data_IF_516541436148
#
_entry.id   IF_516541436148
#
_cell.length_a   1.000
_cell.length_b   1.000
_cell.length_c   1.000
_cell.angle_alpha   90.00
_cell.angle_beta   90.00
_cell.angle_gamma   90.00
#
_symmetry.space_group_name_H-M   'P 1'
#
loop_
_entity.id
_entity.type
_entity.pdbx_description
1 polymer ?
#
# COMPACT_ATOMS: atom_id res chain seq x y z
N UNK A 1 23.36 17.64 -32.37
CA UNK A 1 23.26 16.88 -33.18
C UNK A 1 24.30 15.68 -33.83
N UNK A 2 25.04 15.92 -32.31
CA UNK A 2 26.05 15.04 -32.23
C UNK A 2 25.53 13.70 -32.24
N UNK A 3 24.80 12.89 -31.29
CA UNK A 3 23.82 11.62 -31.05
C UNK A 3 23.30 10.78 -32.38
N UNK A 4 22.57 11.57 -32.91
CA UNK A 4 21.89 11.60 -34.26
C UNK A 4 23.01 11.06 -35.02
N UNK A 5 24.61 11.63 -35.04
CA UNK A 5 25.41 11.49 -36.16
C UNK A 5 26.03 10.22 -35.44
N UNK A 6 26.35 9.98 -34.15
CA UNK A 6 26.33 8.61 -33.81
C UNK A 6 25.97 7.42 -34.13
N UNK A 7 24.71 7.81 -33.76
CA UNK A 7 23.65 6.68 -34.34
C UNK A 7 23.58 6.11 -35.85
N UNK A 8 23.78 7.43 -36.66
CA UNK A 8 23.97 7.23 -38.26
C UNK A 8 25.20 6.20 -38.41
N UNK A 9 26.26 6.32 -37.67
CA UNK A 9 27.34 5.83 -37.79
C UNK A 9 27.66 4.11 -37.26
N UNK A 10 26.94 4.13 -36.41
CA UNK A 10 26.14 2.94 -35.73
C UNK A 10 25.68 2.04 -36.36
N UNK A 11 25.23 2.38 -36.93
CA UNK A 11 24.44 1.56 -37.76
C UNK A 11 24.64 1.51 -39.82
N UNK A 12 25.49 2.44 -40.35
CA UNK A 12 26.20 2.83 -41.38
C UNK A 12 27.33 2.45 -41.13
N UNK A 13 28.79 2.60 -40.21
CA UNK A 13 29.81 2.13 -40.99
C UNK A 13 30.02 0.99 -39.53
N UNK A 14 29.61 0.66 -38.75
CA UNK A 14 29.49 -0.09 -37.69
C UNK A 14 28.66 -1.11 -38.05
N UNK A 15 28.03 -1.53 -38.64
CA UNK A 15 26.79 -2.66 -39.23
C UNK A 15 26.47 -2.88 -37.77
N UNK A 16 26.46 -2.28 -36.92
CA UNK A 16 25.59 -2.83 -35.28
C UNK A 16 23.81 -1.70 -35.29
N UNK A 17 23.80 -3.19 -34.62
CA UNK A 17 22.07 -3.12 -33.92
C UNK A 17 22.40 -1.57 -32.69
N UNK A 18 21.12 -1.09 -32.70
CA UNK A 18 21.55 0.13 -32.19
C UNK A 18 21.50 -0.76 -30.74
N UNK A 19 20.01 -1.34 -30.65
CA UNK A 19 19.61 -1.98 -28.79
C UNK A 19 20.66 -3.21 -28.54
N UNK A 20 20.61 -4.30 -29.84
CA UNK A 20 21.77 -5.56 -28.99
C UNK A 20 23.37 -5.65 -29.49
N UNK A 21 23.49 -4.25 -30.10
CA UNK A 21 24.92 -4.57 -30.25
C UNK A 21 25.71 -4.86 -31.08
N UNK A 22 24.78 -6.35 -31.68
CA UNK A 22 25.28 -7.23 -32.78
C UNK A 22 25.27 -6.66 -33.95
N UNK A 23 26.94 -7.16 -34.34
CA UNK A 23 27.35 -6.68 -35.53
C UNK A 23 26.50 -7.60 -37.19
N UNK A 24 26.14 -6.75 -37.96
CA UNK A 24 25.66 -7.59 -39.36
C UNK A 24 26.90 -7.25 -40.33
N UNK A 25 26.74 -7.82 -41.51
CA UNK A 25 27.30 -7.94 -42.83
C UNK A 25 27.24 -6.54 -43.71
N UNK A 26 26.22 -6.12 -43.97
CA UNK A 26 25.28 -5.15 -44.43
C UNK A 26 24.48 -4.30 -43.78
N UNK A 27 24.30 -3.00 -44.24
CA UNK A 27 23.75 -1.91 -43.72
C UNK A 27 21.82 -2.64 -43.68
N UNK A 28 21.39 -2.81 -44.62
CA UNK A 28 20.13 -3.77 -44.61
C UNK A 28 19.37 -4.73 -44.20
N UNK A 29 20.48 -5.65 -44.00
CA UNK A 29 20.48 -6.96 -42.84
C UNK A 29 20.26 -5.82 -41.31
N UNK A 30 21.17 -5.20 -40.87
CA UNK A 30 21.22 -4.51 -39.80
C UNK A 30 19.50 -3.53 -39.86
N UNK A 31 19.31 -2.80 -40.65
CA UNK A 31 17.78 -2.09 -40.91
C UNK A 31 16.75 -3.09 -40.84
N UNK A 32 16.81 -4.03 -41.60
CA UNK A 32 15.73 -5.52 -41.35
C UNK A 32 15.91 -6.61 -40.18
N UNK A 33 16.76 -6.36 -39.01
CA UNK A 33 17.07 -6.59 -38.17
C UNK A 33 16.11 -5.95 -36.89
N UNK A 34 16.44 -4.71 -37.00
CA UNK A 34 16.10 -3.41 -36.30
C UNK A 34 14.51 -3.50 -36.61
N UNK A 35 14.02 -3.81 -37.77
CA UNK A 35 12.41 -3.46 -38.19
C UNK A 35 11.69 -4.84 -37.54
N UNK A 36 12.16 -6.18 -38.11
CA UNK A 36 11.93 -7.27 -37.25
C UNK A 36 12.00 -7.34 -35.99
N UNK A 37 12.31 -7.35 -35.03
CA UNK A 37 12.89 -7.41 -33.71
C UNK A 37 12.40 -6.02 -33.02
N UNK A 38 11.51 -4.83 -33.60
CA UNK A 38 11.63 -3.49 -32.91
C UNK A 38 13.07 -2.76 -32.16
N UNK A 39 14.26 -3.29 -32.84
CA UNK A 39 15.29 -2.96 -31.63
C UNK A 39 15.67 -1.28 -32.58
N UNK A 40 14.63 -0.29 -32.83
CA UNK A 40 14.83 0.72 -32.67
C UNK A 40 15.03 1.49 -31.45
N UNK A 41 14.99 1.33 -30.60
CA UNK A 41 15.03 1.35 -29.16
C UNK A 41 16.43 1.33 -28.96
N UNK A 42 17.29 2.88 -27.94
CA UNK A 42 18.27 2.89 -26.94
C UNK A 42 18.32 1.35 -25.76
N UNK A 43 19.40 1.05 -25.39
CA UNK A 43 19.78 0.21 -24.68
C UNK A 43 18.76 0.12 -23.47
N UNK A 44 18.33 -1.06 -22.66
CA UNK A 44 17.30 -0.62 -21.57
C UNK A 44 18.41 -0.23 -20.21
N UNK A 45 20.03 -1.13 -20.40
CA UNK A 45 20.47 -1.10 -18.91
C UNK A 45 21.39 0.50 -18.78
N UNK A 46 21.36 0.48 -17.40
CA UNK A 46 21.27 2.06 -17.30
C UNK A 46 22.82 2.11 -17.42
N UNK A 47 24.19 0.99 -16.84
CA UNK A 47 25.49 1.35 -17.37
C UNK A 47 25.72 1.27 -18.99
N UNK A 48 25.46 0.71 -19.58
CA UNK A 48 25.90 0.27 -21.40
C UNK A 48 25.09 1.65 -21.67
N UNK A 49 24.18 2.32 -20.94
CA UNK A 49 23.28 3.06 -21.64
C UNK A 49 24.39 4.94 -21.09
N UNK A 50 25.12 4.70 -20.43
CA UNK A 50 25.41 5.30 -19.85
C UNK A 50 27.43 5.40 -19.94
N UNK A 51 27.72 4.23 -20.31
CA UNK A 51 29.17 4.32 -20.76
C UNK A 51 29.07 4.51 -22.70
N UNK A 52 27.75 4.65 -23.14
CA UNK A 52 27.81 4.53 -24.81
C UNK A 52 26.88 6.16 -25.05
N UNK A 53 26.39 6.30 -24.28
CA UNK A 53 25.76 7.51 -24.74
C UNK A 53 25.61 9.23 -23.80
N UNK A 54 26.22 8.44 -22.40
CA UNK A 54 26.60 9.62 -20.97
C UNK A 54 27.22 11.14 -21.88
N UNK A 55 27.97 10.87 -22.53
CA UNK A 55 29.00 12.26 -23.63
C UNK A 55 27.56 13.03 -23.87
N UNK A 56 26.63 12.69 -24.65
CA UNK A 56 25.97 13.29 -25.32
C UNK A 56 24.86 13.94 -24.31
N UNK A 57 24.65 13.75 -23.09
CA UNK A 57 23.63 14.50 -22.21
C UNK A 57 24.94 15.04 -21.44
N UNK A 58 24.56 16.62 -21.01
CA UNK A 58 24.92 17.10 -19.99
C UNK A 58 23.61 17.05 -18.49
N UNK A 59 24.10 16.40 -18.07
CA UNK A 59 23.28 16.85 -16.88
C UNK A 59 23.63 18.00 -16.03
N UNK A 60 22.83 18.83 -16.46
CA UNK A 60 23.15 20.30 -15.01
C UNK A 60 22.33 19.68 -13.71
N UNK A 61 23.55 19.76 -13.35
CA UNK A 61 23.86 19.54 -12.11
C UNK A 61 22.03 20.45 -11.22
N UNK A 62 21.22 19.53 -10.95
CA UNK A 62 20.04 20.74 -9.85
C UNK A 62 20.66 21.58 -8.76
N UNK A 63 21.90 21.17 -8.01
CA UNK A 63 22.98 22.24 -7.28
C UNK A 63 23.54 23.28 -7.48
N UNK A 64 23.38 23.16 -9.15
CA UNK A 64 23.58 24.87 -9.88
C UNK A 64 22.23 25.79 -10.29
N UNK A 65 21.44 25.09 -9.41
CA UNK A 65 19.89 26.06 -9.79
C UNK A 65 19.29 26.34 -8.57
N UNK A 66 20.08 26.29 -7.37
CA UNK A 66 19.42 26.52 -5.73
C UNK A 66 20.30 27.97 -5.41
N UNK A 67 21.57 28.33 -6.19
CA UNK A 67 22.18 29.28 -5.47
C UNK A 67 21.24 30.76 -6.55
N UNK A 68 20.70 31.81 -6.20
CA UNK A 68 19.96 32.63 -7.10
C UNK A 68 21.02 33.76 -7.72
N UNK A 69 22.16 33.50 -7.98
CA UNK A 69 23.23 33.98 -8.64
C UNK A 69 23.46 33.97 -9.87
N UNK A 70 23.22 35.09 -10.47
CA UNK A 70 22.98 35.65 -12.33
C UNK A 70 24.41 35.30 -13.52
N UNK A 71 24.04 33.99 -14.06
CA UNK A 71 24.90 33.12 -14.63
C UNK A 71 26.41 34.49 -15.05
N UNK A 72 27.32 34.34 -14.97
CA UNK A 72 28.67 34.82 -15.48
C UNK A 72 29.28 33.40 -16.15
N UNK A 73 29.91 33.86 -17.46
CA UNK A 73 30.26 32.88 -17.84
C UNK A 73 31.77 32.63 -18.07
N UNK A 74 31.63 31.52 -16.99
CA UNK A 74 33.46 30.69 -16.67
C UNK A 74 33.66 30.27 -17.84
N UNK A 75 34.55 31.00 -18.40
CA UNK A 75 35.19 30.47 -19.68
C UNK A 75 36.65 30.11 -19.07
N UNK A 76 37.18 28.55 -19.79
CA UNK A 76 38.84 28.17 -19.35
C UNK A 76 38.99 26.88 -18.38
N UNK A 77 40.12 27.17 -17.92
CA UNK A 77 40.59 26.08 -17.33
C UNK A 77 39.87 25.66 -15.80
N UNK A 78 39.04 26.56 -15.54
CA UNK A 78 38.08 26.34 -13.97
C UNK A 78 36.53 25.70 -14.79
N UNK A 79 36.35 25.27 -15.39
CA UNK A 79 35.61 24.63 -16.33
C UNK A 79 36.08 23.36 -16.26
N UNK A 80 37.14 23.16 -16.75
CA UNK A 80 38.17 21.79 -16.20
C UNK A 80 38.05 21.03 -14.76
N UNK A 81 38.13 22.40 -13.92
CA UNK A 81 38.42 21.72 -12.28
C UNK A 81 37.20 21.34 -11.91
N UNK A 82 36.19 21.61 -12.39
CA UNK A 82 34.51 21.48 -12.17
C UNK A 82 34.13 20.00 -12.52
N UNK A 83 34.47 19.70 -13.70
CA UNK A 83 34.32 18.37 -14.45
C UNK A 83 35.28 17.23 -13.45
N UNK A 84 36.80 17.60 -12.93
CA UNK A 84 37.87 17.04 -12.17
C UNK A 84 36.81 16.55 -10.51
N UNK A 85 35.72 17.93 -9.93
CA UNK A 85 35.82 17.60 -9.16
C UNK A 85 34.19 15.98 -9.03
N UNK A 86 34.00 16.16 -10.25
CA UNK A 86 33.00 15.10 -10.01
C UNK A 86 33.22 13.72 -10.49
N UNK A 87 34.48 13.63 -10.92
CA UNK A 87 34.92 12.53 -11.27
C UNK A 87 35.78 11.65 -10.17
N UNK A 88 35.92 13.03 -8.77
CA UNK A 88 36.02 12.17 -7.54
C UNK A 88 34.54 11.74 -7.14
N UNK A 89 34.08 10.36 -6.87
CA UNK A 89 33.63 9.91 -6.93
C UNK A 89 32.33 10.21 -5.52
N UNK A 90 31.08 10.57 -5.68
CA UNK A 90 29.98 10.68 -4.81
C UNK A 90 30.00 9.30 -4.10
N UNK A 91 30.91 9.02 -3.09
CA UNK A 91 30.98 7.83 -2.49
C UNK A 91 29.05 7.11 -2.14
N UNK A 92 29.03 6.44 -2.91
CA UNK A 92 27.83 5.82 -2.28
C UNK A 92 27.58 5.57 -0.82
N UNK A 93 28.67 5.38 -0.24
CA UNK A 93 28.61 4.71 1.36
C UNK A 93 27.98 6.01 2.28
N UNK A 94 28.07 7.58 1.33
CA UNK A 94 27.20 8.54 2.34
C UNK A 94 25.55 8.69 2.22
N UNK A 95 25.32 7.62 1.02
CA UNK A 95 23.93 7.60 1.59
C UNK A 95 23.45 6.65 2.50
N UNK A 96 24.21 5.35 2.19
CA UNK A 96 23.56 4.52 3.26
C UNK A 96 23.67 5.14 4.64
N UNK A 97 24.81 6.07 5.42
CA UNK A 97 24.70 6.86 6.56
C UNK A 97 23.47 7.21 6.76
N UNK A 98 22.60 7.78 6.22
CA UNK A 98 21.48 8.83 6.50
C UNK A 98 20.22 7.86 6.82
N UNK A 99 20.43 6.55 6.65
CA UNK A 99 19.02 5.43 6.69
C UNK A 99 19.42 5.16 8.05
N UNK A 100 18.18 5.15 8.81
CA UNK A 100 18.53 4.93 10.45
C UNK A 100 18.52 3.03 10.22
N UNK A 101 19.95 2.56 11.10
CA UNK A 101 19.97 1.66 11.17
C UNK A 101 18.69 -0.11 11.92
N UNK A 102 17.74 1.04 12.14
CA UNK A 102 16.47 0.24 12.61
C UNK A 102 15.56 -0.30 12.05
N UNK A 103 15.56 0.20 10.87
CA UNK A 103 14.79 -0.05 9.92
C UNK A 103 15.56 -2.11 8.39
N UNK A 104 16.63 -1.92 9.11
CA UNK A 104 17.17 -2.78 8.23
C UNK A 104 17.39 -3.85 9.28
N UNK A 105 16.50 -4.71 9.27
CA UNK A 105 16.55 -6.49 9.58
C UNK A 105 17.88 -7.05 8.72
N UNK A 106 18.85 -7.62 9.30
CA UNK A 106 19.79 -7.97 9.23
C UNK A 106 19.93 -9.16 7.59
N UNK A 107 18.33 -9.34 7.17
CA UNK A 107 18.06 -9.98 5.82
C UNK A 107 17.10 -9.51 4.85
N UNK A 108 17.80 -8.47 4.74
CA UNK A 108 17.40 -7.66 3.41
C UNK A 108 15.45 -7.40 3.25
N UNK A 109 14.71 -7.60 3.80
CA UNK A 109 13.33 -7.95 4.06
C UNK A 109 13.04 -6.53 4.46
N UNK A 110 13.14 -5.37 4.46
CA UNK A 110 12.83 -4.42 4.93
C UNK A 110 10.84 -4.66 4.50
N UNK A 111 10.07 -4.13 5.26
CA UNK A 111 8.66 -4.18 5.08
C UNK A 111 8.57 -2.97 4.43
N UNK A 112 8.86 -1.91 5.04
CA UNK A 112 8.40 -0.40 4.97
C UNK A 112 9.88 0.32 4.25
N UNK A 113 9.50 1.22 3.15
CA UNK A 113 10.50 2.22 2.54
C UNK A 113 9.83 3.64 3.20
N UNK A 114 10.34 4.40 3.81
CA UNK A 114 10.50 5.53 3.94
C UNK A 114 11.24 6.76 3.25
N UNK A 115 10.89 7.51 2.14
CA UNK A 115 11.08 8.31 1.04
C UNK A 115 11.74 9.46 1.83
N UNK A 116 11.89 10.08 1.14
CA UNK A 116 12.97 11.68 1.32
C UNK A 116 11.68 12.78 2.01
N UNK A 117 10.64 12.44 1.08
CA UNK A 117 9.41 13.32 1.34
C UNK A 117 8.87 13.44 2.51
N UNK A 118 9.59 12.22 3.83
CA UNK A 118 8.72 11.73 4.71
C UNK A 118 7.46 10.58 4.66
N UNK A 119 7.15 10.27 3.30
CA UNK A 119 5.65 8.98 3.27
C UNK A 119 6.24 7.75 3.05
N UNK A 120 5.57 6.96 3.43
CA UNK A 120 6.08 5.73 4.09
C UNK A 120 5.31 4.64 2.83
N UNK A 121 6.01 3.77 2.46
CA UNK A 121 5.47 2.61 0.91
C UNK A 121 6.22 1.46 1.79
N UNK A 122 4.66 0.66 1.90
CA UNK A 122 4.88 -0.66 2.19
C UNK A 122 5.25 -1.72 1.33
N UNK A 123 5.50 -3.01 1.44
CA UNK A 123 5.63 -3.95 0.56
C UNK A 123 4.53 -4.26 0.32
N UNK A 124 4.84 -4.78 -1.32
CA UNK A 124 3.70 -5.66 -2.07
C UNK A 124 3.38 -7.14 -0.97
N UNK A 125 3.96 -7.64 -0.83
CA UNK A 125 3.72 -9.05 0.39
C UNK A 125 2.94 -9.08 1.37
N UNK A 126 2.67 -7.73 2.09
CA UNK A 126 1.68 -7.04 2.86
C UNK A 126 0.64 -6.23 2.90
N UNK A 127 0.07 -6.21 1.44
CA UNK A 127 -1.16 -5.61 0.86
C UNK A 127 -2.40 -6.30 1.56
N UNK A 128 -2.10 -7.84 1.81
CA UNK A 128 -3.09 -8.53 2.62
C UNK A 128 -3.81 -7.85 3.71
N UNK A 129 -2.54 -7.67 4.87
CA UNK A 129 -2.29 -7.20 6.31
C UNK A 129 -2.97 -5.24 5.90
N UNK A 130 -2.32 -4.78 5.04
CA UNK A 130 -2.58 -3.24 4.84
C UNK A 130 -4.04 -2.86 4.15
N UNK A 131 -4.52 -3.71 4.00
CA UNK A 131 -6.14 -3.53 3.42
C UNK A 131 -7.01 -4.21 4.70
N UNK A 132 -6.62 -4.62 6.26
CA UNK A 132 -7.59 -5.28 7.19
C UNK A 132 -7.93 -3.94 7.47
N UNK A 133 -9.35 -3.78 8.06
CA UNK A 133 -9.93 -2.66 8.40
C UNK A 133 -10.26 -3.64 9.96
N UNK A 134 -9.20 -3.73 11.18
CA UNK A 134 -9.53 -4.46 12.10
C UNK A 134 -10.45 -3.86 12.94
N UNK A 135 -10.96 -4.13 13.75
CA UNK A 135 -12.57 -3.43 14.85
C UNK A 135 -11.46 -2.65 15.41
N UNK A 136 -12.13 -1.08 15.94
CA UNK A 136 -11.29 -0.99 17.24
C UNK A 136 -11.39 -1.44 18.59
N UNK A 137 -10.56 -1.11 19.37
CA UNK A 137 -10.33 -1.79 20.49
C UNK A 137 -11.67 -1.19 20.80
N UNK A 138 -12.44 -2.30 21.80
CA UNK A 138 -13.40 -1.81 23.24
C UNK A 138 -12.62 -0.95 24.06
N UNK A 139 -12.95 0.25 24.04
CA UNK A 139 -12.45 1.42 25.37
C UNK A 139 -13.22 1.46 26.08
N UNK A 140 -14.15 0.70 26.66
CA UNK A 140 -15.41 0.92 27.55
C UNK A 140 -14.96 -0.10 28.76
N UNK A 141 -14.64 0.45 29.73
CA UNK A 141 -14.70 0.14 31.56
C UNK A 141 -15.21 -1.37 31.19
N UNK A 142 -16.88 -0.52 31.38
CA UNK A 142 -17.97 -2.07 31.46
C UNK A 142 -17.25 -3.41 30.43
N UNK A 143 -17.57 -3.06 29.36
CA UNK A 143 -16.82 -4.02 28.29
C UNK A 143 -15.60 -4.92 28.62
N UNK A 144 -14.99 -4.14 28.59
CA UNK A 144 -13.30 -4.49 29.43
C UNK A 144 -13.82 -5.56 30.67
N UNK A 145 -14.41 -4.94 31.64
CA UNK A 145 -14.68 -5.82 32.87
C UNK A 145 -15.57 -6.94 32.80
N UNK A 146 -16.12 -7.15 31.70
CA UNK A 146 -16.83 -8.28 31.10
C UNK A 146 -16.15 -8.95 30.56
N UNK A 147 -15.49 -8.84 29.86
CA UNK A 147 -13.57 -9.74 29.52
C UNK A 147 -13.49 -10.15 30.20
N UNK A 148 -13.02 -9.38 31.38
CA UNK A 148 -12.17 -9.59 32.15
C UNK A 148 -12.78 -10.72 33.42
N UNK A 149 -13.95 -10.53 33.34
CA UNK A 149 -14.69 -10.99 34.30
C UNK A 149 -15.16 -13.05 33.17
N UNK A 150 -15.03 -13.08 32.63
CA UNK A 150 -15.08 -14.21 31.80
C UNK A 150 -13.81 -14.90 32.07
N UNK A 151 -12.54 -13.95 31.54
CA UNK A 151 -11.49 -15.01 32.01
C UNK A 151 -11.52 -15.40 33.39
N UNK A 152 -11.67 -14.62 34.50
CA UNK A 152 -11.65 -15.11 35.65
C UNK A 152 -12.74 -16.25 35.63
N UNK A 153 -13.67 -16.29 35.10
CA UNK A 153 -15.22 -17.70 35.12
C UNK A 153 -14.25 -18.72 34.54
N UNK A 154 -13.62 -18.68 33.57
CA UNK A 154 -13.07 -19.43 33.02
C UNK A 154 -11.47 -20.00 33.37
N UNK A 155 -10.81 -19.25 34.14
CA UNK A 155 -9.71 -19.49 35.37
C UNK A 155 -10.57 -20.27 36.28
N UNK A 156 -11.15 -19.92 36.76
CA UNK A 156 -12.03 -20.28 38.00
C UNK A 156 -12.95 -21.73 37.57
N UNK A 157 -13.45 -22.30 36.50
CA UNK A 157 -14.03 -23.39 35.90
C UNK A 157 -12.83 -24.50 36.37
N UNK A 158 -12.05 -24.36 36.44
CA UNK A 158 -10.91 -25.19 37.18
C UNK A 158 -11.49 -25.44 38.61
N UNK A 159 -11.78 -24.55 39.62
CA UNK A 159 -12.04 -24.63 40.41
C UNK A 159 -13.17 -24.88 41.30
N UNK A 160 -14.20 -24.97 40.20
CA UNK A 160 -15.87 -25.44 41.04
C UNK A 160 -15.97 -27.02 41.42
N UNK A 161 -15.74 -26.34 42.58
CA UNK A 161 -16.00 -28.04 43.56
C UNK A 161 -17.64 -28.45 43.04
N UNK A 162 -17.21 -30.00 42.45
CA UNK A 162 -18.70 -30.37 41.75
C UNK A 162 -19.90 -30.35 42.45
N UNK A 163 -20.53 -29.61 43.12
CA UNK A 163 -21.88 -29.37 43.74
C UNK A 163 -22.56 -28.70 43.64
N UNK A 164 -22.15 -27.59 42.46
CA UNK A 164 -23.29 -26.26 42.18
C UNK A 164 -23.66 -26.38 40.46
N UNK A 165 -23.46 -27.53 39.71
CA UNK A 165 -24.09 -27.73 38.04
C UNK A 165 -25.39 -28.14 38.33
N UNK A 166 -26.40 -28.16 38.79
CA UNK A 166 -27.31 -28.76 39.05
C UNK A 166 -27.91 -28.05 37.53
N UNK A 167 -28.08 -28.28 37.00
CA UNK A 167 -29.06 -27.97 35.53
C UNK A 167 -30.52 -27.80 36.06
N UNK A 168 -31.60 -27.16 36.17
CA UNK A 168 -32.67 -27.22 36.23
C UNK A 168 -33.59 -28.59 35.44
N UNK A 169 -33.65 -29.42 35.69
CA UNK A 169 -33.86 -30.88 35.27
C UNK A 169 -35.35 -30.50 33.90
N UNK A 170 -34.75 -31.27 33.16
CA UNK A 170 -36.03 -30.76 31.93
C UNK A 170 -37.01 -30.32 31.79
N UNK A 171 -37.61 -31.42 32.89
CA UNK A 171 -39.31 -30.57 33.32
C UNK A 171 -39.06 -29.21 33.83
N UNK A 172 -38.50 -29.19 34.55
CA UNK A 172 -38.67 -27.72 34.95
C UNK A 172 -38.38 -26.51 34.07
N UNK A 173 -37.34 -26.54 33.10
CA UNK A 173 -37.11 -25.75 32.26
C UNK A 173 -38.62 -25.63 31.18
N UNK A 174 -39.16 -27.25 30.84
CA UNK A 174 -40.14 -26.98 30.23
C UNK A 174 -41.53 -26.33 30.81
N UNK A 175 -41.49 -26.35 32.33
CA UNK A 175 -42.45 -25.59 32.86
C UNK A 175 -42.46 -24.40 32.97
N UNK A 176 -41.28 -23.38 32.55
CA UNK A 176 -40.77 -22.75 32.36
C UNK A 176 -41.74 -22.17 31.36
N UNK A 177 -41.04 -22.75 30.03
CA UNK A 177 -41.37 -22.26 29.20
C UNK A 177 -42.87 -22.15 28.74
N UNK A 178 -43.66 -23.35 29.45
CA UNK A 178 -45.21 -22.87 29.10
C UNK A 178 -45.77 -21.85 29.72
N UNK A 179 -45.30 -21.55 30.90
CA UNK A 179 -45.17 -20.13 31.66
C UNK A 179 -45.12 -19.11 31.05
N UNK A 180 -43.96 -19.01 30.47
CA UNK A 180 -43.68 -17.89 29.35
C UNK A 180 -44.50 -17.75 28.25
N UNK A 181 -45.15 -18.96 27.34
CA UNK A 181 -45.89 -18.94 26.55
C UNK A 181 -47.21 -18.15 27.00
N UNK A 182 -47.70 -18.95 27.95
CA UNK A 182 -49.29 -18.74 28.63
C UNK A 182 -49.22 -16.47 28.58
N UNK A 183 -48.28 -16.25 29.41
CA UNK A 183 -48.18 -14.86 30.12
C UNK A 183 -48.04 -14.02 28.56
N UNK A 184 -47.38 -14.35 27.86
CA UNK A 184 -47.26 -14.17 25.86
C UNK A 184 -48.37 -14.16 25.70
N UNK A 185 -49.03 -15.13 25.65
CA UNK A 185 -50.76 -14.98 25.23
C UNK A 185 -51.73 -13.94 26.04
N UNK A 186 -51.41 -14.34 26.88
CA UNK A 186 -52.15 -13.28 27.91
C UNK A 186 -52.11 -11.76 28.02
N UNK A 187 -50.83 -11.27 27.46
CA UNK A 187 -50.70 -9.84 26.65
C UNK A 187 -50.92 -9.71 25.46
N UNK A 188 -50.96 -10.71 24.63
CA UNK A 188 -51.34 -10.36 22.95
C UNK A 188 -53.13 -10.42 23.11
N UNK A 189 -53.79 -10.68 24.22
CA UNK A 189 -55.38 -10.56 23.87
C UNK A 189 -55.94 -8.70 24.67
N UNK A 190 -54.95 -8.81 26.22
CA UNK A 190 -55.04 -7.33 26.56
C UNK A 190 -54.43 -6.32 25.48
N UNK A 191 -53.28 -6.11 24.67
CA UNK A 191 -53.15 -5.23 23.93
C UNK A 191 -54.05 -5.58 22.21
N UNK A 192 -54.63 -6.06 21.70
CA UNK A 192 -55.67 -5.90 21.19
C UNK A 192 -57.10 -5.46 21.66
N UNK A 193 -57.40 -5.36 23.04
CA UNK A 193 -58.48 -5.35 23.75
C UNK A 193 -58.57 -3.76 23.60
N UNK A 194 -57.37 -3.18 23.94
CA UNK A 194 -57.08 -1.59 24.23
C UNK A 194 -56.87 -0.97 22.94
N UNK A 195 -56.78 -1.29 21.60
CA UNK A 195 -56.76 -0.78 20.27
C UNK A 195 -58.44 -0.87 19.41
N UNK A 196 -59.05 -1.72 20.12
CA UNK A 196 -60.70 -1.72 19.14
C UNK A 196 -61.42 -0.68 20.06
N UNK A 197 -61.66 0.03 21.32
CA UNK A 197 -62.40 0.55 22.09
C UNK A 197 -62.98 2.09 21.48
N UNK A 198 -62.43 2.62 19.95
CA UNK A 198 -62.56 3.63 19.32
C UNK A 198 -62.71 3.98 18.02
N UNK A 199 -64.03 2.82 18.32
CA UNK A 199 -64.99 3.08 16.44
C UNK A 199 -65.81 2.96 17.30
N UNK A 200 -66.65 4.15 17.55
CA UNK A 200 -68.02 5.17 17.74
C UNK A 200 -67.94 5.72 18.06
N UNK A 201 -68.39 6.61 16.66
CA UNK A 201 -69.13 8.30 16.26
C UNK A 201 -68.72 8.57 14.98
N UNK A 202 -69.61 8.27 14.25
CA UNK A 202 -69.69 9.44 12.83
C UNK A 202 -70.79 9.43 12.49
N UNK A 203 -72.11 10.63 12.79
CA UNK A 203 -73.29 10.76 12.42
C UNK A 203 -73.46 10.69 10.93
N UNK A 204 -74.40 9.82 10.58
CA UNK A 204 -74.82 10.26 8.72
C UNK A 204 -76.51 10.57 9.68
N UNK A 205 -76.49 12.13 8.97
CA UNK A 205 -78.13 12.20 9.10
C UNK A 205 -78.70 12.22 7.99
N UNK A 206 -79.69 11.65 8.07
CA UNK A 206 -80.89 11.79 7.17
C UNK A 206 -82.00 12.80 7.47
N UNK A 207 -82.60 13.14 7.25
CA UNK A 207 -84.19 13.74 7.21
C UNK A 207 -84.72 13.78 5.63
N UNK A 208 -86.04 13.13 5.73
CA UNK A 208 -87.37 14.33 6.34
C UNK A 208 -87.77 13.94 7.58
#
# INVERSE_FOLDING_TARGET
ESLLTYLGQKVGVGYACVFCSRSFSAVFSVQKHMSDKNHSRMIDSEQEWYDEYGEFYAWEDENVLNDGEEWEEVVGEERELILSRHEAGIDREAISASVPEDTTSADGTAVELVLNSGAMVGHRSMLRYYKQAPRPRETRDSVLLTSIMQEYRMIGQGYVSKKQAALPGRKQLESKRRLDNHVSKRQYYIGKLKANTNIAIMNSGYRP
#
